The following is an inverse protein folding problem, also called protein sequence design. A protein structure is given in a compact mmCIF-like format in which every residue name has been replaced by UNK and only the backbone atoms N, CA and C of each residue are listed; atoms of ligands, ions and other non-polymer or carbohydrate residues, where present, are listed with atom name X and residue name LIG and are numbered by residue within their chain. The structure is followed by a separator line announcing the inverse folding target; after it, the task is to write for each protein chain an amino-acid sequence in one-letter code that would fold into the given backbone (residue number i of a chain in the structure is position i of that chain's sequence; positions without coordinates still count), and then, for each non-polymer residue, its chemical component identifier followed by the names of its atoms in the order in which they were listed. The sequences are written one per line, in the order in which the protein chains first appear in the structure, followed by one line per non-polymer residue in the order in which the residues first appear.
data_IF_489396912241
#
_entry.id   IF_489396912241
#
_cell.length_a   1.000
_cell.length_b   1.000
_cell.length_c   1.000
_cell.angle_alpha   90.00
_cell.angle_beta   90.00
_cell.angle_gamma   90.00
#
_symmetry.space_group_name_H-M   'P 1'
#
loop_
_entity.id
_entity.type
_entity.pdbx_description
1 polymer ?
#
# COMPACT_ATOMS: atom_id res chain seq x y z
N UNK A 1 15.36 12.78 8.30
CA UNK A 1 15.95 11.14 8.32
C UNK A 1 16.08 11.14 6.72
N UNK A 2 17.44 10.12 6.73
CA UNK A 2 17.35 9.76 5.23
C UNK A 2 17.47 8.27 5.08
N UNK A 3 17.55 7.67 3.87
CA UNK A 3 17.35 6.22 3.40
C UNK A 3 18.85 5.60 3.97
N UNK A 4 19.84 6.42 3.98
CA UNK A 4 20.93 5.88 3.87
C UNK A 4 20.92 5.41 5.64
N UNK A 5 20.51 5.34 6.22
CA UNK A 5 20.38 5.32 7.76
C UNK A 5 19.83 3.62 8.19
N UNK A 6 19.58 3.14 7.18
CA UNK A 6 18.74 1.49 6.69
C UNK A 6 20.00 1.11 6.16
N UNK A 7 19.96 -0.36 6.58
CA UNK A 7 20.33 -1.62 5.59
C UNK A 7 20.67 -1.25 4.26
N UNK A 8 21.76 -1.23 3.45
CA UNK A 8 21.42 -1.34 2.22
C UNK A 8 20.65 -1.84 0.99
N UNK A 9 20.50 -3.03 1.39
CA UNK A 9 19.41 -3.53 1.04
C UNK A 9 17.96 -3.05 1.20
N UNK A 10 17.52 -2.19 1.94
CA UNK A 10 16.59 -1.65 2.00
C UNK A 10 16.49 0.11 1.02
N UNK A 11 17.35 0.21 0.78
CA UNK A 11 17.76 1.41 0.39
C UNK A 11 16.69 1.74 -0.92
N UNK A 12 17.05 0.86 -2.12
CA UNK A 12 15.95 1.15 -3.51
C UNK A 12 14.56 1.08 -2.84
N UNK A 13 14.38 0.31 -2.05
CA UNK A 13 12.53 0.39 -1.52
C UNK A 13 12.14 1.42 -1.00
N UNK A 14 12.92 2.08 0.15
CA UNK A 14 12.97 3.65 0.94
C UNK A 14 13.17 4.89 0.15
N UNK A 15 13.72 4.60 -0.94
CA UNK A 15 14.25 5.92 -1.91
C UNK A 15 13.16 6.20 -2.66
N UNK A 16 12.46 5.80 -2.92
CA UNK A 16 11.32 5.27 -4.04
C UNK A 16 9.46 5.34 -3.38
N UNK A 17 8.88 5.84 -4.28
CA UNK A 17 7.22 5.94 -4.16
C UNK A 17 6.33 4.91 -4.83
N UNK A 18 7.23 3.80 -4.90
CA UNK A 18 6.60 2.84 -5.92
C UNK A 18 5.73 1.62 -4.53
N UNK A 19 5.61 1.79 -3.68
CA UNK A 19 4.66 1.15 -2.56
C UNK A 19 3.61 1.80 -2.71
N UNK A 20 3.62 3.20 -2.50
CA UNK A 20 2.69 3.77 -2.61
C UNK A 20 1.72 3.85 -3.97
N UNK A 21 2.83 3.92 -5.18
CA UNK A 21 1.66 4.09 -6.18
C UNK A 21 1.26 3.12 -6.13
N UNK A 22 1.69 1.42 -6.35
CA UNK A 22 1.04 0.39 -6.10
C UNK A 22 -0.19 0.42 -5.71
N UNK A 23 -0.34 0.91 -4.42
CA UNK A 23 -1.70 0.82 -3.52
C UNK A 23 -2.58 1.76 -4.28
N UNK A 24 -1.74 3.62 -4.57
CA UNK A 24 -2.70 3.74 -5.37
C UNK A 24 -3.66 3.23 -6.88
N UNK A 25 -2.45 2.70 -7.66
CA UNK A 25 -3.25 1.97 -8.15
C UNK A 25 -4.39 0.89 -8.04
N UNK A 26 -4.04 0.16 -7.10
CA UNK A 26 -4.76 -0.79 -6.85
C UNK A 26 -6.36 0.06 -5.63
N UNK A 27 -6.68 1.12 -5.13
CA UNK A 27 -7.64 2.15 -4.88
C UNK A 27 -8.16 2.09 -6.20
N UNK A 28 -7.63 2.81 -7.05
CA UNK A 28 -8.13 3.45 -8.30
C UNK A 28 -8.71 2.22 -9.65
N UNK A 29 -8.12 0.96 -9.64
CA UNK A 29 -8.45 0.24 -10.11
C UNK A 29 -9.57 -0.50 -9.59
N UNK A 30 -10.20 -0.90 -8.20
CA UNK A 30 -10.99 -1.43 -7.38
C UNK A 30 -12.43 -0.40 -7.49
N UNK A 31 -12.10 0.51 -7.26
CA UNK A 31 -13.07 1.72 -7.37
C UNK A 31 -13.71 2.27 -8.21
N UNK A 32 -12.89 1.94 -9.46
CA UNK A 32 -13.26 2.26 -11.20
C UNK A 32 -14.45 1.62 -11.63
N UNK A 33 -14.99 0.64 -10.83
CA UNK A 33 -16.25 0.12 -11.16
C UNK A 33 -17.28 0.28 -10.29
N UNK A 34 -16.92 0.97 -9.08
CA UNK A 34 -18.05 1.85 -9.02
C UNK A 34 -18.91 3.15 -9.33
N UNK A 35 -18.28 3.71 -10.02
CA UNK A 35 -18.10 5.00 -11.19
C UNK A 35 -18.61 6.25 -9.88
N UNK A 36 -19.81 6.17 -9.41
CA UNK A 36 -19.66 7.19 -8.23
C UNK A 36 -19.89 6.43 -6.79
N UNK A 37 -19.63 7.45 -6.00
CA UNK A 37 -19.93 7.12 -4.39
C UNK A 37 -21.03 7.86 -3.94
N UNK A 38 -22.24 7.16 -3.36
CA UNK A 38 -23.07 8.04 -2.33
C UNK A 38 -23.42 8.50 -1.25
N UNK A 39 -21.70 8.43 -0.74
CA UNK A 39 -21.49 9.52 0.34
C UNK A 39 -20.40 9.11 0.58
N UNK A 40 -19.00 9.97 1.18
CA UNK A 40 -17.65 9.79 1.76
C UNK A 40 -17.45 8.38 2.70
N UNK A 41 -18.73 7.99 3.03
CA UNK A 41 -18.32 7.09 4.45
C UNK A 41 -18.01 5.13 3.45
N UNK A 42 -19.02 5.38 1.89
CA UNK A 42 -18.53 4.47 1.38
C UNK A 42 -17.78 4.11 0.81
N UNK A 43 -16.67 4.93 0.28
CA UNK A 43 -15.61 5.36 -0.54
C UNK A 43 -14.71 5.15 0.61
N UNK A 44 -14.26 5.07 1.98
CA UNK A 44 -14.61 5.09 3.43
C UNK A 44 -14.00 3.55 3.40
N UNK A 45 -15.34 2.57 3.48
CA UNK A 45 -14.94 1.28 3.33
C UNK A 45 -14.59 0.19 2.35
N UNK A 46 -15.15 0.71 1.54
CA UNK A 46 -14.14 0.33 0.34
C UNK A 46 -12.38 0.75 0.18
N UNK A 47 -11.94 1.47 0.91
CA UNK A 47 -10.85 1.72 1.06
C UNK A 47 -9.53 1.04 1.73
N UNK A 48 -10.56 1.28 3.03
CA UNK A 48 -10.38 0.50 4.29
C UNK A 48 -10.27 -1.39 4.11
N UNK A 49 -11.20 -1.90 3.54
CA UNK A 49 -11.45 -2.96 2.91
C UNK A 49 -10.43 -3.74 2.18
N UNK A 50 -9.28 -2.41 0.75
CA UNK A 50 -8.74 -2.83 0.18
C UNK A 50 -7.58 -2.70 1.08
N UNK A 51 -7.02 -1.57 2.01
CA UNK A 51 -5.97 -1.77 2.27
C UNK A 51 -5.77 -2.99 3.79
N UNK A 52 -6.63 -3.17 4.10
CA UNK A 52 -6.95 -4.68 4.77
C UNK A 52 -6.49 -6.01 3.90
N UNK A 53 -6.86 -6.31 3.07
CA UNK A 53 -6.49 -7.35 1.95
C UNK A 53 -5.09 -6.83 1.98
N UNK A 54 -4.29 -5.93 1.45
CA UNK A 54 -3.70 -5.80 1.37
C UNK A 54 -1.94 -5.86 2.34
N UNK A 55 -3.06 -5.35 3.78
CA UNK A 55 -2.01 -5.84 4.67
C UNK A 55 -1.87 -7.64 5.02
N UNK A 56 -2.79 -8.07 4.96
CA UNK A 56 -2.94 -9.26 4.53
C UNK A 56 -1.94 -10.42 4.08
N UNK A 57 -1.77 -9.47 2.54
CA UNK A 57 -0.71 -10.19 2.01
C UNK A 57 0.34 -9.91 2.29
N UNK A 58 0.56 -8.66 2.94
CA UNK A 58 2.65 -7.94 3.33
C UNK A 58 1.67 -9.48 4.52
N UNK A 59 1.78 -9.54 5.45
CA UNK A 59 1.54 -10.33 7.14
C UNK A 59 1.89 -11.95 6.43
N UNK A 60 0.93 -12.71 5.71
CA UNK A 60 1.30 -13.67 5.20
C UNK A 60 1.69 -14.22 4.17
N UNK A 61 2.32 -13.19 3.74
CA UNK A 61 3.52 -13.81 2.31
C UNK A 61 5.00 -12.84 2.11
N UNK A 62 4.30 -12.34 0.50
CA UNK A 62 5.64 -11.07 0.62
C UNK A 62 6.04 -10.31 1.27
N UNK A 63 6.43 -9.86 2.27
CA UNK A 63 6.70 -8.85 3.06
C UNK A 63 7.62 -7.87 2.07
N UNK A 64 7.24 -6.19 1.96
CA UNK A 64 7.93 -5.49 1.09
C UNK A 64 8.87 -5.32 1.30
N UNK A 65 9.33 -4.74 2.74
CA UNK A 65 10.39 -4.68 3.71
C UNK A 65 10.78 -5.56 4.56
N UNK A 66 11.54 -6.28 4.81
CA UNK A 66 12.07 -7.14 5.62
C UNK A 66 13.10 -6.40 6.78
N UNK A 67 12.50 -6.08 8.16
CA UNK A 67 13.42 -5.70 8.88
C UNK A 67 14.50 -6.46 9.91
N UNK A 68 15.47 -7.23 9.00
CA UNK A 68 16.09 -7.98 10.64
C UNK A 68 16.22 -7.19 11.98
N UNK A 69 15.54 -7.52 12.81
CA UNK A 69 15.82 -7.25 14.26
C UNK A 69 17.18 -6.95 14.97
#
# INVERSE_FOLDING_TARGET
MNYMQFPESHWRKIRTTNMMERTNKEIKRRSKVVGAFPNQESVLRLVVSILIDINEDWITGNRYIVMEQ
#
